data_IF_934224905459
#
_entry.id   IF_934224905459
#
_cell.length_a   1.000
_cell.length_b   1.000
_cell.length_c   1.000
_cell.angle_alpha   90.00
_cell.angle_beta   90.00
_cell.angle_gamma   90.00
#
_symmetry.space_group_name_H-M   'P 1'
#
loop_
_entity.id
_entity.type
_entity.pdbx_description
1 polymer ?
#
# COMPACT_ATOMS: atom_id res chain seq x y z
N UNK A 1 -23.76 -7.86 0.17
CA UNK A 1 -23.47 -6.66 1.29
C UNK A 1 -24.55 -5.20 1.12
N UNK A 2 -25.15 -5.24 -0.19
CA UNK A 2 -25.96 -3.85 -0.19
C UNK A 2 -27.18 -3.68 0.62
N UNK A 3 -27.69 -5.02 0.64
CA UNK A 3 -28.89 -5.27 1.40
C UNK A 3 -28.83 -4.87 2.88
N UNK A 4 -27.75 -4.34 3.42
CA UNK A 4 -27.49 -4.75 4.36
C UNK A 4 -26.99 -2.66 4.74
N UNK A 5 -28.07 -1.83 4.79
CA UNK A 5 -27.76 -0.14 4.48
C UNK A 5 -27.41 0.45 6.36
N UNK A 6 -27.47 -0.63 7.44
CA UNK A 6 -26.82 -0.06 8.68
C UNK A 6 -25.19 -0.96 8.86
N UNK A 7 -25.02 -1.84 8.14
CA UNK A 7 -23.88 -2.38 8.26
C UNK A 7 -22.97 -1.50 8.16
N UNK A 8 -21.96 -1.63 9.64
CA UNK A 8 -20.70 -0.84 9.55
C UNK A 8 -19.43 -1.62 9.75
N UNK A 9 -19.30 -3.08 9.88
CA UNK A 9 -18.37 -3.90 10.10
C UNK A 9 -18.82 -4.43 9.22
N UNK A 10 -17.90 -5.60 8.54
CA UNK A 10 -17.80 -6.94 8.09
C UNK A 10 -16.59 -7.54 8.28
N UNK A 11 -16.90 -8.75 8.78
CA UNK A 11 -15.50 -9.87 9.34
C UNK A 11 -15.90 -10.98 8.79
N UNK A 12 -15.28 -11.31 7.29
CA UNK A 12 -14.96 -12.37 7.11
C UNK A 12 -13.73 -13.28 7.06
N UNK A 13 -12.71 -12.56 8.13
CA UNK A 13 -11.60 -13.43 7.99
C UNK A 13 -11.45 -14.66 8.19
N UNK A 14 -9.97 -14.85 8.39
CA UNK A 14 -10.07 -16.78 8.43
C UNK A 14 -11.26 -17.66 8.04
N UNK A 15 -11.15 -17.17 6.43
CA UNK A 15 -12.04 -18.25 5.81
C UNK A 15 -11.42 -18.73 4.84
N UNK A 16 -12.20 -19.49 3.58
CA UNK A 16 -11.72 -19.89 2.54
C UNK A 16 -11.81 -19.71 1.36
N UNK A 17 -12.00 -17.84 1.47
CA UNK A 17 -12.03 -17.03 0.35
C UNK A 17 -10.38 -17.38 -0.61
N UNK A 18 -10.86 -17.64 -1.63
CA UNK A 18 -9.57 -17.75 -2.72
C UNK A 18 -9.82 -16.67 -3.95
N UNK A 19 -10.65 -15.63 -4.37
CA UNK A 19 -10.31 -14.70 -5.17
C UNK A 19 -11.50 -13.29 -4.22
N UNK A 20 -11.21 -12.42 -4.52
CA UNK A 20 -12.21 -11.30 -4.10
C UNK A 20 -12.32 -10.59 -5.72
N UNK A 21 -13.78 -11.03 -6.44
CA UNK A 21 -13.96 -10.45 -7.41
C UNK A 21 -13.83 -9.29 -8.14
N UNK A 22 -14.05 -8.72 -9.15
CA UNK A 22 -14.08 -7.40 -9.84
C UNK A 22 -15.66 -6.46 -8.99
N UNK A 23 -15.61 -5.40 -8.40
CA UNK A 23 -16.65 -4.67 -7.87
C UNK A 23 -17.68 -5.31 -7.04
N UNK A 24 -16.77 -6.56 -5.93
CA UNK A 24 -17.10 -7.41 -4.77
C UNK A 24 -17.85 -6.69 -3.77
N UNK A 25 -17.35 -5.91 -3.39
CA UNK A 25 -17.63 -4.76 -2.48
C UNK A 25 -18.76 -3.17 -2.84
N UNK A 26 -19.78 -3.02 -2.25
CA UNK A 26 -20.87 -1.87 -2.80
C UNK A 26 -21.63 -1.58 -1.64
N UNK A 27 -21.10 -0.89 -0.35
CA UNK A 27 -22.21 -0.43 0.72
C UNK A 27 -21.39 0.51 1.00
N UNK A 28 -22.52 1.47 1.07
CA UNK A 28 -21.75 3.10 1.75
C UNK A 28 -21.42 3.29 3.27
N UNK A 29 -21.94 2.62 3.39
CA UNK A 29 -21.97 2.59 5.25
C UNK A 29 -21.00 1.74 5.90
N UNK A 30 -20.54 0.98 5.38
CA UNK A 30 -18.88 0.13 5.58
C UNK A 30 -17.99 0.61 6.01
N UNK A 31 -17.50 0.77 7.36
CA UNK A 31 -16.50 1.57 7.99
C UNK A 31 -15.57 0.72 8.03
N UNK A 32 -15.22 -0.71 8.22
CA UNK A 32 -14.75 -1.51 8.07
C UNK A 32 -14.49 -3.16 7.54
N UNK A 33 -13.95 -3.41 6.93
CA UNK A 33 -13.60 -5.12 6.29
C UNK A 33 -12.31 -5.71 6.43
N UNK A 34 -12.81 -6.56 7.17
CA UNK A 34 -11.78 -7.59 7.37
C UNK A 34 -11.97 -9.05 6.74
N UNK A 35 -10.86 -9.76 5.96
CA UNK A 35 -10.52 -10.28 5.02
C UNK A 35 -9.51 -10.78 5.27
N UNK A 36 -8.34 -10.60 6.24
CA UNK A 36 -6.94 -11.64 6.81
C UNK A 36 -7.25 -12.98 6.83
N UNK A 37 -6.18 -13.65 6.49
CA UNK A 37 -6.03 -14.95 6.88
C UNK A 37 -6.76 -15.70 6.22
N UNK A 38 -7.42 -15.08 5.16
CA UNK A 38 -8.07 -16.19 3.90
C UNK A 38 -6.76 -16.25 2.73
N UNK A 39 -7.07 -17.37 1.49
CA UNK A 39 -6.26 -17.65 0.64
C UNK A 39 -6.42 -16.88 -0.65
N UNK A 40 -6.93 -15.77 -0.20
CA UNK A 40 -6.70 -14.79 -1.61
C UNK A 40 -5.73 -14.62 -2.23
N UNK A 41 -5.73 -14.78 -3.78
CA UNK A 41 -4.60 -15.16 -4.33
C UNK A 41 -4.91 -13.75 -5.51
N UNK A 42 -6.11 -13.44 -5.42
CA UNK A 42 -6.14 -12.00 -6.53
C UNK A 42 -7.40 -11.62 -5.89
N UNK A 43 -7.26 -9.94 -6.22
CA UNK A 43 -8.26 -8.91 -6.24
C UNK A 43 -8.57 -8.21 -7.37
N UNK A 44 -9.91 -8.74 -8.18
CA UNK A 44 -10.25 -8.00 -9.19
C UNK A 44 -10.27 -6.35 -9.39
N UNK A 45 -10.58 -5.69 -10.42
CA UNK A 45 -10.50 -4.32 -10.63
C UNK A 45 -11.60 -3.63 -9.63
N UNK A 46 -11.34 -2.46 -8.90
CA UNK A 46 -12.64 -1.99 -8.37
C UNK A 46 -13.67 -2.88 -7.49
N UNK A 47 -13.01 -3.43 -6.63
CA UNK A 47 -13.42 -4.74 -6.10
C UNK A 47 -13.67 -3.41 -4.48
N UNK A 48 -13.20 -2.80 -4.09
CA UNK A 48 -13.38 -1.75 -2.86
C UNK A 48 -14.17 -0.16 -3.54
N UNK A 49 -14.31 0.11 -4.66
CA UNK A 49 -14.43 1.39 -4.93
C UNK A 49 -15.78 1.62 -4.65
N UNK A 50 -16.94 0.70 -3.93
CA UNK A 50 -18.39 0.78 -3.53
C UNK A 50 -17.96 1.52 -2.15
N UNK A 51 -17.25 0.94 -1.89
CA UNK A 51 -16.79 1.46 -0.08
C UNK A 51 -16.55 2.82 0.26
N UNK A 52 -17.62 4.17 0.01
CA UNK A 52 -17.43 5.13 0.55
C UNK A 52 -17.08 5.34 1.87
N UNK A 53 -17.44 5.34 2.79
CA UNK A 53 -17.24 5.11 3.71
C UNK A 53 -15.59 4.29 4.70
N UNK A 54 -15.20 3.37 4.17
CA UNK A 54 -14.66 2.68 4.33
C UNK A 54 -13.58 3.15 4.98
N UNK A 55 -12.84 2.83 6.15
CA UNK A 55 -11.44 3.45 7.56
C UNK A 55 -11.01 2.54 7.26
N UNK A 56 -11.20 1.15 7.47
CA UNK A 56 -10.04 0.00 7.83
C UNK A 56 -10.90 -1.30 6.66
N UNK A 57 -9.48 -1.56 5.77
CA UNK A 57 -9.21 -3.12 4.94
C UNK A 57 -8.40 -3.57 5.78
N UNK A 58 -8.47 -5.18 5.95
CA UNK A 58 -7.60 -5.89 6.37
C UNK A 58 -7.70 -6.84 5.96
N UNK A 59 -6.73 -7.30 4.99
CA UNK A 59 -6.23 -8.17 3.70
C UNK A 59 -4.51 -8.90 4.36
N UNK A 60 -4.28 -8.78 5.30
CA UNK A 60 -3.01 -9.72 5.87
C UNK A 60 -2.96 -10.94 5.72
N UNK A 61 -2.19 -11.82 5.75
CA UNK A 61 -1.67 -12.73 5.90
C UNK A 61 -2.94 -13.87 4.59
N UNK A 62 -2.48 -12.98 3.35
CA UNK A 62 -3.38 -13.60 2.01
C UNK A 62 -2.06 -14.39 1.51
N UNK A 63 -2.64 -14.55 -0.03
CA UNK A 63 -1.59 -15.39 -0.92
C UNK A 63 -1.31 -14.12 -2.00
N UNK A 64 -1.55 -12.96 -1.98
CA UNK A 64 -1.68 -11.97 -2.94
C UNK A 64 -0.01 -12.19 -3.66
N UNK A 65 0.23 -12.07 -4.57
CA UNK A 65 1.62 -12.07 -5.44
C UNK A 65 1.81 -10.61 -6.14
N UNK A 66 0.47 -10.55 -6.53
CA UNK A 66 0.33 -9.27 -7.65
C UNK A 66 -1.09 -8.06 -7.21
N UNK A 67 -0.51 -7.09 -7.33
CA UNK A 67 -1.80 -5.99 -7.20
C UNK A 67 -1.80 -5.58 -8.38
N UNK A 68 -3.19 -5.79 -8.99
CA UNK A 68 -3.29 -5.13 -10.46
C UNK A 68 -4.23 -3.93 -10.51
N UNK A 69 -4.48 -4.02 -11.91
CA UNK A 69 -5.12 -2.64 -11.94
C UNK A 69 -6.28 -2.27 -11.73
N UNK A 70 -6.15 -1.47 -10.88
CA UNK A 70 -7.44 -0.63 -10.14
C UNK A 70 -8.14 -1.57 -8.92
N UNK A 71 -7.09 -2.74 -8.75
CA UNK A 71 -7.24 -3.56 -7.49
C UNK A 71 -7.56 -2.89 -5.76
N UNK A 72 -6.82 -1.96 -5.64
CA UNK A 72 -6.87 -0.91 -4.65
C UNK A 72 -7.50 0.12 -4.92
N UNK A 73 -8.13 0.49 -5.51
CA UNK A 73 -8.77 1.62 -5.74
C UNK A 73 -9.88 1.84 -5.64
N UNK A 74 -10.29 2.74 -4.16
CA UNK A 74 -11.18 3.23 -3.36
C UNK A 74 -11.31 4.59 -3.52
N UNK A 75 -12.34 4.95 -3.74
CA UNK A 75 -13.15 5.99 -3.78
C UNK A 75 -13.83 6.86 -2.34
N UNK A 76 -12.87 6.76 -1.71
CA UNK A 76 -13.57 7.02 -0.14
C UNK A 76 -12.09 8.31 0.20
N UNK A 77 -13.46 9.26 0.85
CA UNK A 77 -12.96 10.46 1.11
C UNK A 77 -12.45 10.44 2.72
N UNK A 78 -12.89 9.06 3.11
CA UNK A 78 -12.22 9.10 4.84
C UNK A 78 -11.01 9.74 5.10
N UNK A 79 -10.91 10.52 6.37
CA UNK A 79 -9.75 11.25 6.62
C UNK A 79 -9.19 9.98 7.67
N UNK A 80 -8.56 9.25 7.35
CA UNK A 80 -7.55 8.29 8.24
C UNK A 80 -8.07 6.82 7.65
N UNK A 81 -7.70 6.89 6.33
CA UNK A 81 -8.13 5.51 5.59
C UNK A 81 -6.79 4.68 5.98
N UNK A 82 -7.35 3.17 6.73
CA UNK A 82 -5.89 2.77 7.06
C UNK A 82 -6.32 0.86 6.21
N UNK A 83 -5.08 0.74 5.27
CA UNK A 83 -5.06 -0.28 4.84
C UNK A 83 -3.86 -1.69 4.92
N UNK A 84 -4.18 -2.62 5.60
CA UNK A 84 -3.25 -3.19 5.93
C UNK A 84 -2.68 -4.78 4.82
N UNK A 85 -1.82 -4.47 4.22
CA UNK A 85 -1.75 -5.84 3.27
C UNK A 85 -0.30 -6.59 3.47
N UNK A 86 0.33 -6.66 5.01
CA UNK A 86 1.26 -7.16 5.32
C UNK A 86 1.36 -8.73 5.31
N UNK A 87 2.25 -9.05 5.33
CA UNK A 87 2.38 -10.59 5.26
C UNK A 87 1.72 -11.44 4.11
N UNK A 88 1.51 -11.14 2.73
CA UNK A 88 0.57 -11.49 1.72
C UNK A 88 1.29 -11.53 0.19
N UNK A 89 2.66 -11.95 0.55
CA UNK A 89 3.59 -12.29 -0.94
C UNK A 89 3.74 -11.49 -1.50
N UNK A 90 3.13 -9.94 -1.16
CA UNK A 90 3.45 -9.54 -2.72
C UNK A 90 4.57 -8.87 -3.21
N UNK A 91 4.68 -9.25 -4.75
CA UNK A 91 6.27 -8.90 -5.07
C UNK A 91 5.62 -8.07 -6.28
N UNK A 92 5.11 -7.83 -6.93
CA UNK A 92 4.72 -6.67 -8.00
C UNK A 92 3.31 -5.85 -7.70
N UNK A 93 3.27 -5.04 -8.12
CA UNK A 93 1.99 -3.77 -8.08
C UNK A 93 2.00 -2.85 -9.01
N UNK A 94 1.09 -2.85 -9.99
CA UNK A 94 0.69 -2.37 -10.92
C UNK A 94 0.39 -0.61 -10.43
N UNK A 95 1.45 0.15 -11.62
CA UNK A 95 0.94 1.38 -11.83
C UNK A 95 -0.33 2.32 -11.15
N UNK A 96 -1.06 1.35 -11.31
CA UNK A 96 -3.20 1.73 -11.58
C UNK A 96 -3.41 1.12 -10.26
N UNK A 97 -2.72 0.58 -9.61
CA UNK A 97 -3.22 -0.15 -8.47
C UNK A 97 -4.06 0.18 -7.39
N UNK A 98 -3.27 1.56 -7.02
CA UNK A 98 -4.26 3.04 -6.16
C UNK A 98 -4.21 3.67 -7.05
N UNK A 99 -4.96 3.80 -8.03
CA UNK A 99 -5.50 5.14 -8.84
C UNK A 99 -6.47 5.54 -7.77
N UNK A 100 -6.32 6.75 -7.41
CA UNK A 100 -7.37 7.82 -6.65
C UNK A 100 -7.30 7.28 -5.06
N UNK A 101 -6.66 6.53 -4.89
CA UNK A 101 -6.58 6.18 -3.34
C UNK A 101 -5.78 6.83 -2.52
N UNK A 102 -5.74 7.37 -1.83
CA UNK A 102 -4.91 8.72 -0.59
C UNK A 102 -5.09 7.76 1.17
N UNK A 103 -4.66 6.58 1.47
CA UNK A 103 -4.69 6.00 2.57
C UNK A 103 -3.70 7.11 3.75
N UNK A 104 -4.36 7.26 4.91
CA UNK A 104 -3.50 7.78 5.93
C UNK A 104 -2.22 6.43 6.05
N UNK A 105 -2.63 5.54 6.51
CA UNK A 105 -1.88 4.41 6.47
C UNK A 105 -1.44 3.00 5.50
N UNK A 106 -0.44 2.74 4.64
CA UNK A 106 -0.86 1.70 4.38
C UNK A 106 0.54 0.54 4.84
N UNK A 107 0.08 -0.72 5.11
CA UNK A 107 1.06 -1.34 5.59
C UNK A 107 1.37 -2.48 4.55
N UNK A 108 2.45 -2.72 3.43
CA UNK A 108 2.82 -3.00 2.87
C UNK A 108 4.03 -4.81 3.32
N UNK A 109 4.45 -4.26 4.75
CA UNK A 109 5.50 -5.26 5.46
C UNK A 109 5.19 -6.52 5.19
N UNK A 110 6.52 -7.28 5.25
CA UNK A 110 6.85 -8.16 5.21
C UNK A 110 6.07 -9.37 3.87
N UNK A 111 6.24 -8.68 2.84
CA UNK A 111 6.10 -8.79 1.62
C UNK A 111 7.39 -9.03 0.67
N UNK A 112 7.19 -9.64 -0.76
CA UNK A 112 8.21 -9.90 -1.36
C UNK A 112 8.44 -8.49 -2.49
N UNK A 113 8.40 -7.45 -2.17
CA UNK A 113 9.06 -6.42 -2.82
C UNK A 113 10.36 -6.31 -2.64
N UNK A 114 10.98 -6.45 -4.09
CA UNK A 114 12.44 -6.48 -4.33
C UNK A 114 13.06 -5.00 -4.62
N UNK A 115 11.98 -4.17 -5.03
CA UNK A 115 12.39 -2.66 -6.17
C UNK A 115 11.13 -1.78 -5.47
N UNK A 116 11.47 -0.55 -5.64
CA UNK A 116 10.18 0.40 -5.06
C UNK A 116 9.86 1.37 -6.44
N UNK A 117 9.19 0.99 -7.50
CA UNK A 117 9.02 1.85 -8.48
C UNK A 117 8.39 3.36 -8.22
N UNK A 118 8.88 4.20 -8.94
CA UNK A 118 8.17 5.52 -8.66
C UNK A 118 7.37 5.74 -9.65
N UNK A 119 6.38 4.80 -10.74
CA UNK A 119 5.59 5.27 -11.17
C UNK A 119 4.17 4.30 -10.30
N UNK A 120 4.82 3.63 -9.24
CA UNK A 120 3.98 3.41 -7.90
C UNK A 120 3.87 3.93 -6.99
N UNK A 121 4.96 4.29 -6.37
CA UNK A 121 4.93 5.34 -5.21
C UNK A 121 5.33 6.48 -5.49
N UNK A 122 5.71 6.94 -5.80
CA UNK A 122 5.73 8.71 -6.19
C UNK A 122 4.21 9.45 -6.31
N UNK A 123 3.54 8.83 -6.89
CA UNK A 123 2.02 9.80 -6.94
C UNK A 123 1.30 9.15 -5.50
N UNK A 124 1.29 7.81 -5.20
CA UNK A 124 0.95 7.55 -4.06
C UNK A 124 1.50 8.22 -2.39
N UNK A 125 2.78 8.53 -2.63
CA UNK A 125 3.70 9.09 -1.66
C UNK A 125 2.52 10.89 -1.78
N UNK A 126 2.37 11.49 -2.74
CA UNK A 126 2.45 12.66 -2.37
C UNK A 126 0.78 12.96 -2.30
N UNK A 127 -0.20 11.86 -2.87
CA UNK A 127 -1.38 11.81 -2.18
C UNK A 127 -1.70 11.47 -1.04
N UNK A 128 -0.64 10.72 -0.13
CA UNK A 128 -0.54 10.85 1.50
C UNK A 128 -0.24 11.82 1.67
N UNK A 129 0.73 12.57 1.16
CA UNK A 129 1.10 13.98 2.27
C UNK A 129 0.33 15.02 1.99
N UNK A 130 -0.79 14.82 0.99
CA UNK A 130 -1.43 16.25 0.96
C UNK A 130 -3.00 15.69 1.16
N UNK A 131 -3.07 14.79 1.81
CA UNK A 131 -4.27 13.83 2.56
C UNK A 131 -3.79 14.16 4.49
N UNK A 132 -4.14 15.02 5.11
CA UNK A 132 -3.60 15.20 6.20
C UNK A 132 -4.47 14.22 7.34
N UNK A 133 -4.10 13.74 7.95
CA UNK A 133 -5.11 12.61 8.99
C UNK A 133 -5.79 13.73 9.62
N UNK A 134 -6.48 13.03 10.40
CA UNK A 134 -7.44 13.75 12.16
C UNK A 134 -6.34 13.96 12.57
N UNK A 135 -6.16 15.09 13.52
CA UNK A 135 -5.50 15.36 14.64
C UNK A 135 -3.92 15.78 14.60
N UNK A 136 -3.79 15.78 12.88
CA UNK A 136 -2.27 16.44 12.84
C UNK A 136 -1.40 15.03 12.53
N UNK A 137 -1.98 13.36 12.37
CA UNK A 137 -1.61 12.48 12.22
C UNK A 137 -0.79 12.52 10.67
N UNK A 138 0.71 12.05 11.04
CA UNK A 138 1.65 11.99 10.06
C UNK A 138 0.97 10.84 8.74
N UNK A 139 1.27 10.28 7.90
CA UNK A 139 0.75 9.20 7.15
C UNK A 139 1.91 8.62 7.32
N UNK A 140 1.67 7.15 7.07
CA UNK A 140 2.75 6.19 6.85
C UNK A 140 2.43 4.54 6.25
N UNK A 141 3.62 5.06 5.52
CA UNK A 141 3.68 3.42 4.52
C UNK A 141 5.02 2.25 4.89
N UNK A 142 4.11 1.56 5.81
CA UNK A 142 5.24 0.39 6.13
C UNK A 142 5.31 -0.02 5.14
N UNK A 143 6.66 -0.67 5.07
CA UNK A 143 7.57 -1.54 4.55
C UNK A 143 8.64 -2.84 4.64
N UNK A 144 8.84 -1.99 6.10
CA UNK A 144 9.32 -3.34 6.59
C UNK A 144 9.85 -4.76 5.80
N UNK A 145 10.23 -5.48 6.50
CA UNK A 145 10.56 -6.68 6.13
C UNK A 145 10.49 -7.46 4.77
N UNK A 146 10.36 -6.29 3.62
CA UNK A 146 10.80 -7.02 2.25
C UNK A 146 12.29 -6.84 2.06
N UNK A 147 12.56 -7.47 0.84
CA UNK A 147 13.96 -7.96 0.58
C UNK A 147 14.71 -6.56 -0.62
N UNK A 148 14.33 -5.77 -0.11
CA UNK A 148 14.38 -4.17 -0.79
C UNK A 148 15.97 -4.48 -1.21
N UNK A 149 16.37 -4.52 -2.71
CA UNK A 149 17.48 -4.58 -2.94
C UNK A 149 18.75 -2.86 -2.99
N UNK A 150 17.83 -1.85 -2.83
CA UNK A 150 18.40 -0.38 -2.72
C UNK A 150 19.63 -0.44 -3.75
N UNK A 151 19.46 -1.04 -5.17
CA UNK A 151 20.34 -1.58 -5.86
C UNK A 151 20.03 -1.09 -7.05
N UNK A 152 21.06 -0.21 -8.11
CA UNK A 152 20.08 0.29 -9.24
C UNK A 152 19.35 1.23 -9.21
N UNK A 153 19.23 2.03 -10.43
CA UNK A 153 18.01 3.36 -10.51
C UNK A 153 16.46 3.61 -10.23
N UNK A 154 16.20 2.33 -9.95
CA UNK A 154 14.58 1.96 -9.56
C UNK A 154 14.65 2.79 -7.57
N UNK A 155 15.80 3.22 -6.94
CA UNK A 155 15.37 4.01 -5.93
C UNK A 155 15.99 5.39 -6.07
N UNK A 156 16.62 5.65 -7.27
CA UNK A 156 17.43 6.81 -7.22
C UNK A 156 16.01 8.41 -6.46
N UNK A 157 15.21 7.96 -7.29
CA UNK A 157 13.79 9.24 -6.95
C UNK A 157 13.53 9.40 -5.36
N UNK A 158 14.18 7.88 -4.40
CA UNK A 158 13.76 8.15 -2.99
C UNK A 158 15.14 9.10 -2.21
N UNK A 159 16.14 9.22 -3.43
CA UNK A 159 17.88 10.09 -2.28
C UNK A 159 17.64 11.25 -1.98
N UNK A 160 16.63 12.14 -2.95
CA UNK A 160 16.45 13.62 -2.71
C UNK A 160 14.85 13.63 -1.58
N UNK A 161 14.18 12.78 -1.10
CA UNK A 161 13.44 12.41 -0.66
C UNK A 161 13.19 12.53 1.30
N UNK A 162 14.65 11.55 1.21
CA UNK A 162 14.91 11.21 2.55
C UNK A 162 15.45 12.73 3.65
N UNK A 163 15.58 13.99 2.67
CA UNK A 163 16.17 15.17 3.09
C UNK A 163 14.49 16.28 3.26
N UNK A 164 13.55 15.65 2.68
CA UNK A 164 12.15 16.58 2.75
C UNK A 164 11.37 16.21 4.01
N UNK A 165 10.69 16.82 4.60
CA UNK A 165 10.18 16.84 5.81
C UNK A 165 8.64 15.97 5.70
N UNK A 166 8.56 15.27 6.61
CA UNK A 166 7.16 14.43 6.22
C UNK A 166 7.54 12.65 5.85
N UNK A 167 8.54 12.61 5.02
CA UNK A 167 9.03 11.29 4.43
C UNK A 167 10.03 10.62 5.26
N UNK A 168 10.32 11.16 6.23
CA UNK A 168 11.33 10.45 7.17
C UNK A 168 10.26 9.42 7.90
N UNK A 169 9.11 10.13 8.67
CA UNK A 169 8.52 9.26 9.07
C UNK A 169 7.45 8.47 8.30
N UNK A 170 7.30 8.90 7.16
CA UNK A 170 6.37 8.08 6.50
C UNK A 170 6.74 6.67 6.00
N UNK A 171 8.09 6.49 5.81
CA UNK A 171 9.06 5.65 5.48
C UNK A 171 10.05 4.77 6.43
N UNK A 172 9.61 5.12 8.07
CA UNK A 172 10.24 5.50 9.47
C UNK A 172 10.68 3.50 9.43
N UNK A 173 10.16 2.71 8.77
CA UNK A 173 10.23 0.70 8.73
C UNK A 173 11.21 0.29 7.62
N UNK A 174 11.51 1.51 6.36
CA UNK A 174 12.14 1.02 5.54
C UNK A 174 13.03 0.73 5.59
N UNK A 175 14.00 -0.68 5.05
CA UNK A 175 15.32 -0.93 5.03
C UNK A 175 15.28 -1.91 3.80
N UNK A 176 17.02 -1.61 3.58
CA UNK A 176 17.29 -1.82 2.53
C UNK A 176 17.39 -3.58 2.91
N UNK A 177 18.02 -4.72 2.33
CA UNK A 177 18.14 -5.82 2.34
C UNK A 177 19.59 -6.15 2.93
N UNK A 178 20.58 -5.27 2.74
CA UNK A 178 21.87 -4.96 3.63
C UNK A 178 21.34 -3.82 4.65
N UNK A 179 20.46 -3.76 5.36
CA UNK A 179 20.01 -3.33 6.98
C UNK A 179 19.86 -1.20 6.62
N UNK A 180 20.72 -0.84 5.20
CA UNK A 180 20.21 0.68 5.39
C UNK A 180 18.93 1.25 5.70
N UNK A 181 18.83 2.14 6.14
CA UNK A 181 17.21 2.80 6.50
C UNK A 181 17.19 3.73 5.15
N UNK A 182 16.16 4.37 5.04
CA UNK A 182 15.89 5.21 4.02
C UNK A 182 16.92 6.45 4.32
N UNK A 183 17.06 6.98 5.35
CA UNK A 183 17.88 8.28 5.78
C UNK A 183 19.38 8.07 5.00
N UNK A 184 19.73 6.81 5.07
CA UNK A 184 21.18 6.52 4.90
C UNK A 184 21.09 6.64 3.12
N UNK A 185 20.01 6.11 2.33
CA UNK A 185 20.31 6.25 0.91
C UNK A 185 21.27 7.36 0.62
N UNK A 186 21.83 6.89 -0.63
CA UNK A 186 22.94 7.83 -1.62
C UNK A 186 22.83 7.00 -2.78
N UNK A 187 23.15 8.08 -3.65
CA UNK A 187 23.23 8.15 -5.32
C UNK A 187 24.49 6.76 -5.33
N UNK A 188 25.52 6.78 -4.35
CA UNK A 188 26.28 5.72 -4.51
C UNK A 188 26.29 4.55 -3.82
N UNK A 189 25.34 4.72 -2.87
CA UNK A 189 24.86 3.27 -2.18
C UNK A 189 24.22 2.35 -3.28
N UNK A 190 23.22 3.31 -3.95
CA UNK A 190 22.41 2.65 -4.92
C UNK A 190 23.02 2.04 -5.95
N UNK A 191 24.20 3.02 -5.98
CA UNK A 191 25.03 2.55 -7.50
C UNK A 191 24.08 2.83 -9.10
N UNK A 192 23.91 4.10 -8.86
CA UNK A 192 22.91 5.01 -10.15
C UNK A 192 23.73 6.22 -10.15
N UNK A 193 24.40 6.20 -11.01
CA UNK A 193 25.26 7.50 -11.73
C UNK A 193 24.30 8.44 -12.53
N UNK A 194 24.54 9.46 -12.92
CA UNK A 194 24.37 10.50 -13.84
C UNK A 194 24.20 9.67 -15.45
N UNK A 195 24.77 8.89 -15.63
CA UNK A 195 25.04 8.01 -16.69
C UNK A 195 24.93 6.44 -17.01
N UNK A 196 24.00 6.40 -16.96
CA UNK A 196 23.71 4.49 -16.60
C UNK A 196 23.17 4.38 -17.88
N UNK A 197 23.29 2.78 -18.11
CA UNK A 197 23.22 1.78 -17.37
C UNK A 197 24.52 0.43 -17.50
N UNK A 198 24.58 -0.19 -16.66
CA UNK A 198 25.54 -1.18 -16.97
C UNK A 198 24.56 -2.43 -16.60
#
# INVERSE_FOLDING_TARGET
>A
ISSFPKLLTLNLGKNKLRTIPAQAFSNPTLEALVLSENPIVSVGANAFAGLRSLKELFLSGTRLTILGDYSMRMLSDQPGLTINLADSLISSISRTAFSGTAPLRLDLSGNNLTTLSEDVFGPLLVRMLRSPGQFGEAPMLGLGDNPLSCYGCSFRWLVPLRTMRGFSSMLFDFACRDGTPFFGLTYSKIRCDQNGPF
#
